data_IF_960076937330
#
_entry.id   IF_960076937330
#
_cell.length_a   1.000
_cell.length_b   1.000
_cell.length_c   1.000
_cell.angle_alpha   90.00
_cell.angle_beta   90.00
_cell.angle_gamma   90.00
#
_symmetry.space_group_name_H-M   'P 1'
#
loop_
_entity.id
_entity.type
_entity.pdbx_description
1 polymer ?
#
# COMPACT_ATOMS: atom_id res chain seq x y z
N UNK A 1 -10.06 0.35 2.29
CA UNK A 1 -8.56 0.73 2.40
C UNK A 1 -8.17 1.54 2.02
N UNK A 2 -7.63 3.09 2.30
CA UNK A 2 -6.71 3.76 1.33
C UNK A 2 -5.53 3.62 1.43
N UNK A 3 -5.07 2.88 0.65
CA UNK A 3 -3.60 2.30 -0.26
C UNK A 3 -2.92 3.65 -1.04
N UNK A 4 -1.88 4.49 -0.15
CA UNK A 4 -0.73 5.10 -0.76
C UNK A 4 0.58 5.32 0.11
N UNK A 5 1.33 6.14 -0.04
CA UNK A 5 2.44 6.65 0.26
C UNK A 5 2.40 7.37 1.42
N UNK A 6 3.04 6.88 2.97
CA UNK A 6 2.53 8.08 4.23
C UNK A 6 1.91 6.45 5.26
N UNK A 7 1.50 5.63 4.86
CA UNK A 7 0.86 4.38 5.71
C UNK A 7 2.30 4.08 6.62
N UNK A 8 3.57 3.75 6.02
CA UNK A 8 4.94 3.46 7.05
C UNK A 8 5.19 4.42 7.46
N UNK A 9 5.30 4.20 9.41
CA UNK A 9 5.25 4.63 10.57
C UNK A 9 4.60 5.27 11.00
N UNK A 10 3.24 5.02 10.14
CA UNK A 10 1.91 5.83 10.97
C UNK A 10 1.62 4.84 12.17
N UNK A 11 0.49 4.76 12.89
CA UNK A 11 -0.07 4.02 13.85
C UNK A 11 -1.60 4.31 13.59
N UNK A 12 -2.49 3.65 13.08
CA UNK A 12 -3.70 3.64 12.86
C UNK A 12 -4.58 2.44 13.71
N UNK A 13 -5.84 2.76 14.13
CA UNK A 13 -6.58 1.96 14.38
C UNK A 13 -7.20 0.94 13.41
N UNK A 14 -8.29 0.10 14.22
CA UNK A 14 -8.98 -1.26 13.48
C UNK A 14 -9.68 -0.57 12.06
N UNK A 15 -9.99 0.44 11.62
CA UNK A 15 -10.82 1.16 10.72
C UNK A 15 -9.75 2.50 9.62
N UNK A 16 -8.45 1.94 10.09
CA UNK A 16 -7.28 2.77 9.43
C UNK A 16 -7.63 4.32 9.48
N UNK A 17 -7.71 4.60 10.70
CA UNK A 17 -7.77 6.60 11.40
C UNK A 17 -6.09 6.36 12.11
N UNK A 18 -5.75 7.45 11.72
CA UNK A 18 -4.65 7.85 12.34
C UNK A 18 -4.44 8.53 13.73
N UNK A 19 -3.96 7.98 14.97
CA UNK A 19 -4.24 7.55 16.14
C UNK A 19 -3.42 9.30 16.34
N UNK A 20 -2.06 9.45 15.92
CA UNK A 20 -1.73 10.49 15.93
C UNK A 20 -2.67 12.16 15.98
N UNK A 21 -3.18 11.92 15.01
CA UNK A 21 -3.82 13.23 14.08
C UNK A 21 -5.02 13.10 15.19
N UNK A 22 -5.76 12.37 15.26
CA UNK A 22 -6.88 12.16 16.50
C UNK A 22 -6.33 12.18 17.62
N UNK A 23 -5.19 12.44 17.70
CA UNK A 23 -4.92 12.84 19.25
C UNK A 23 -4.21 14.48 19.53
N UNK A 24 -3.86 15.12 18.05
CA UNK A 24 -3.78 16.39 18.01
C UNK A 24 -5.47 17.00 17.62
N UNK A 25 -5.78 16.63 17.17
CA UNK A 25 -7.39 16.88 16.81
C UNK A 25 -8.68 17.14 18.38
N UNK A 26 -8.47 16.20 19.22
CA UNK A 26 -9.35 15.48 20.58
C UNK A 26 -8.84 15.29 21.80
N UNK A 27 -7.54 15.48 21.47
CA UNK A 27 -6.42 14.99 23.13
C UNK A 27 -6.00 13.24 23.02
N UNK A 28 -6.42 13.09 24.38
CA UNK A 28 -6.00 11.75 24.93
C UNK A 28 -7.07 11.06 24.41
N UNK A 29 -8.11 11.35 24.20
CA UNK A 29 -9.72 10.48 24.45
C UNK A 29 -10.18 10.59 23.21
N UNK A 30 -10.57 9.25 22.35
CA UNK A 30 -11.21 10.06 20.95
C UNK A 30 -12.58 9.81 21.29
N UNK A 31 -13.19 11.13 20.90
CA UNK A 31 -14.76 11.18 20.63
C UNK A 31 -15.38 11.02 19.35
N UNK A 32 -16.65 10.66 19.88
CA UNK A 32 -17.56 10.62 18.68
C UNK A 32 -17.66 10.90 17.65
N UNK A 33 -17.75 10.56 16.53
CA UNK A 33 -18.13 11.43 15.00
C UNK A 33 -16.68 12.20 14.57
N UNK A 34 -15.02 11.84 15.38
CA UNK A 34 -14.16 12.33 14.82
C UNK A 34 -13.90 11.56 13.69
N UNK A 35 -13.71 12.26 12.29
CA UNK A 35 -13.41 12.21 11.27
C UNK A 35 -12.12 12.77 11.27
N UNK A 36 -10.79 11.60 10.48
CA UNK A 36 -9.43 12.58 9.92
C UNK A 36 -9.03 11.31 8.86
N UNK A 37 -8.72 12.22 7.90
CA UNK A 37 -8.14 11.79 6.69
C UNK A 37 -7.34 10.64 7.39
N UNK A 38 -6.99 8.97 6.51
CA UNK A 38 -6.00 8.56 6.94
C UNK A 38 -4.74 8.06 6.28
N UNK A 39 -4.51 8.81 5.31
CA UNK A 39 -2.96 9.70 5.10
C UNK A 39 -2.86 10.93 5.01
N UNK A 40 -2.03 11.71 4.93
CA UNK A 40 -1.83 13.10 4.81
C UNK A 40 -2.22 13.26 3.21
N UNK A 41 -3.24 14.30 2.94
CA UNK A 41 -3.26 14.77 1.92
C UNK A 41 -2.44 16.11 1.17
N UNK A 42 -1.90 16.65 1.95
CA UNK A 42 -1.18 17.62 1.98
C UNK A 42 0.20 17.45 1.67
N UNK A 43 1.15 16.37 2.14
CA UNK A 43 2.46 16.52 1.79
C UNK A 43 2.65 15.78 0.70
N UNK A 44 3.92 16.44 -0.41
CA UNK A 44 4.14 16.05 -1.72
C UNK A 44 5.24 14.84 -1.60
N UNK A 45 5.08 14.47 -2.46
CA UNK A 45 5.88 13.20 -2.53
C UNK A 45 6.28 13.56 -4.25
N UNK A 46 8.23 12.75 -4.42
CA UNK A 46 8.61 12.64 -5.16
C UNK A 46 8.64 11.77 -6.02
N UNK A 47 7.95 11.58 -6.93
CA UNK A 47 7.31 10.79 -7.68
C UNK A 47 8.03 10.15 -9.12
N UNK A 48 8.20 8.94 -9.48
CA UNK A 48 8.68 8.89 -10.65
C UNK A 48 7.68 8.28 -11.47
N UNK A 49 6.78 8.20 -12.71
CA UNK A 49 5.76 7.48 -13.17
C UNK A 49 6.62 6.52 -14.20
N UNK A 50 5.63 5.76 -14.06
CA UNK A 50 6.53 4.34 -14.45
C UNK A 50 5.28 3.90 -16.27
N UNK A 51 4.36 4.66 -16.29
CA UNK A 51 3.79 4.43 -17.88
C UNK A 51 4.01 5.38 -18.71
N UNK A 52 3.25 5.81 -20.06
CA UNK A 52 3.29 6.66 -20.84
C UNK A 52 2.28 6.41 -21.61
N UNK A 53 1.96 7.54 -22.29
CA UNK A 53 0.61 7.69 -23.65
C UNK A 53 0.56 6.83 -24.47
N UNK A 54 -0.49 6.09 -24.44
CA UNK A 54 -0.59 4.67 -25.40
C UNK A 54 -0.10 3.76 -24.86
N UNK A 55 0.57 3.46 -23.19
CA UNK A 55 0.52 2.23 -22.64
C UNK A 55 -1.01 1.51 -22.54
N UNK A 56 -1.14 0.04 -22.67
CA UNK A 56 -2.40 -0.55 -21.90
C UNK A 56 -1.90 -0.78 -20.84
N UNK A 57 -3.03 -0.64 -19.62
CA UNK A 57 -2.79 -0.79 -18.45
C UNK A 57 -4.35 -1.24 -17.70
N UNK A 58 -3.36 -2.03 -16.66
CA UNK A 58 -5.21 -3.27 -15.83
C UNK A 58 -4.57 -3.07 -14.59
N UNK A 59 -5.76 -4.17 -13.88
CA UNK A 59 -5.66 -4.11 -12.19
C UNK A 59 -4.18 -4.84 -11.85
N UNK A 60 -3.57 -4.10 -11.14
CA UNK A 60 -2.29 -4.62 -10.28
C UNK A 60 -1.13 -4.11 -11.27
N UNK A 61 -0.89 -3.01 -12.66
CA UNK A 61 -0.18 -2.58 -13.15
C UNK A 61 0.40 -1.11 -12.13
N UNK A 62 1.97 -1.17 -12.19
CA UNK A 62 2.54 -0.11 -11.39
C UNK A 62 2.35 1.02 -12.73
N UNK A 63 1.81 2.22 -11.71
CA UNK A 63 1.73 3.60 -12.71
C UNK A 63 2.71 4.35 -12.07
N UNK A 64 3.13 4.23 -10.94
CA UNK A 64 4.07 5.13 -10.55
C UNK A 64 4.99 4.42 -8.95
N UNK A 65 6.22 5.09 -9.07
CA UNK A 65 6.95 4.99 -8.41
C UNK A 65 7.35 6.08 -7.06
N UNK A 66 7.24 5.95 -6.00
CA UNK A 66 7.38 6.86 -4.60
C UNK A 66 8.57 6.58 -3.50
N UNK A 67 9.66 6.94 -3.16
CA UNK A 67 10.29 6.89 -2.28
C UNK A 67 9.75 6.70 -0.71
N UNK A 68 9.25 6.23 -0.33
CA UNK A 68 8.35 6.41 0.81
C UNK A 68 9.65 6.73 2.67
N UNK A 69 10.41 5.46 2.25
CA UNK A 69 11.08 5.46 3.31
C UNK A 69 12.74 5.27 2.29
N UNK A 70 13.76 5.26 3.42
CA UNK A 70 15.30 4.79 2.68
C UNK A 70 15.18 2.92 2.62
N UNK A 71 14.59 2.30 2.66
CA UNK A 71 14.05 1.19 2.19
C UNK A 71 13.03 0.74 1.78
N UNK A 72 12.23 1.80 1.64
CA UNK A 72 10.59 1.46 1.10
C UNK A 72 10.24 1.82 -0.33
N UNK A 73 10.43 1.45 -1.41
CA UNK A 73 9.92 2.16 -2.88
C UNK A 73 8.37 2.08 -2.92
N UNK A 74 7.55 2.87 -2.47
CA UNK A 74 6.03 2.28 -2.73
C UNK A 74 5.51 2.39 -4.23
N UNK A 75 5.01 1.41 -4.36
CA UNK A 75 4.44 0.99 -5.76
C UNK A 75 2.69 1.28 -5.93
N UNK A 76 2.64 2.86 -6.77
CA UNK A 76 0.78 2.61 -7.10
C UNK A 76 0.69 2.14 -7.92
N UNK A 77 -0.52 1.67 -8.25
CA UNK A 77 -0.96 0.52 -9.10
C UNK A 77 -2.76 0.65 -9.40
N UNK A 78 -2.84 0.32 -10.50
CA UNK A 78 -4.30 0.23 -10.86
C UNK A 78 -5.35 -0.35 -10.04
N UNK A 79 -5.93 -0.18 -9.47
CA UNK A 79 -7.25 -0.58 -8.37
C UNK A 79 -7.63 -1.46 -9.02
N UNK A 80 -8.43 -2.55 -8.29
CA UNK A 80 -8.69 -3.97 -8.95
C UNK A 80 -10.45 -3.65 -9.61
N UNK A 81 -10.76 -2.72 -9.14
CA UNK A 81 -11.92 -2.23 -9.66
C UNK A 81 -11.90 -1.19 -10.97
N UNK A 82 -11.13 -1.43 -11.76
CA UNK A 82 -10.65 -0.32 -12.93
C UNK A 82 -10.42 -1.31 -13.84
N UNK A 83 -10.90 -2.17 -15.13
CA UNK A 83 -10.94 -2.51 -16.02
C UNK A 83 -9.60 -2.42 -16.91
N UNK A 84 -9.32 -2.81 -17.79
CA UNK A 84 -8.13 -2.76 -18.58
C UNK A 84 -8.59 -1.47 -19.71
N UNK A 85 -7.42 -0.57 -19.58
CA UNK A 85 -7.45 0.80 -20.79
C UNK A 85 -6.47 1.11 -21.30
N UNK A 86 -6.20 2.39 -21.96
CA UNK A 86 -5.11 2.85 -22.77
C UNK A 86 -4.97 4.09 -21.63
N UNK A 87 -3.32 4.31 -21.54
CA UNK A 87 -2.99 5.68 -20.83
C UNK A 87 -3.41 6.54 -21.83
N UNK A 88 -4.33 7.85 -21.58
CA UNK A 88 -4.19 9.05 -22.66
C UNK A 88 -3.30 10.36 -22.55
N UNK A 89 -3.44 10.28 -20.89
CA UNK A 89 -2.32 11.39 -20.30
C UNK A 89 -1.43 10.80 -18.97
N UNK A 90 -0.12 10.93 -18.86
CA UNK A 90 0.60 11.05 -17.72
C UNK A 90 1.63 11.99 -17.46
N UNK A 91 1.41 12.27 -16.22
CA UNK A 91 2.03 13.44 -15.59
C UNK A 91 3.49 13.18 -15.54
N UNK A 92 4.21 14.24 -16.04
CA UNK A 92 5.74 13.71 -15.86
C UNK A 92 6.84 13.73 -14.54
N UNK A 93 7.60 13.03 -14.41
CA UNK A 93 8.24 12.78 -12.73
C UNK A 93 8.46 14.29 -11.97
N UNK A 94 8.27 13.93 -10.77
CA UNK A 94 8.30 15.39 -10.44
C UNK A 94 7.23 15.09 -8.52
N UNK A 95 6.85 16.48 -7.81
CA UNK A 95 6.66 16.59 -6.54
C UNK A 95 4.66 16.26 -6.80
N UNK A 96 4.12 15.18 -5.97
CA UNK A 96 2.77 15.35 -6.40
C UNK A 96 2.07 14.72 -4.87
N UNK A 97 0.88 15.64 -4.35
CA UNK A 97 -0.19 14.37 -2.91
C UNK A 97 -0.89 13.61 -3.44
N UNK A 98 -1.10 12.98 -2.66
CA UNK A 98 -1.79 11.20 -2.95
C UNK A 98 -3.07 11.73 -3.78
N UNK A 99 -3.55 12.73 -3.60
CA UNK A 99 -5.04 12.92 -4.50
C UNK A 99 -4.52 13.63 -5.82
N UNK A 100 -3.80 13.99 -6.16
CA UNK A 100 -3.51 14.90 -7.58
C UNK A 100 -3.54 13.58 -8.61
N UNK A 101 -4.10 13.86 -10.04
CA UNK A 101 -4.29 12.35 -10.79
C UNK A 101 -2.86 12.71 -11.29
N UNK A 102 -1.98 12.16 -11.73
CA UNK A 102 -0.80 11.74 -12.32
C UNK A 102 -0.67 10.58 -13.61
N UNK A 103 -2.21 10.01 -13.77
CA UNK A 103 -2.44 8.89 -15.09
C UNK A 103 -4.07 9.35 -15.14
N UNK A 104 -4.00 9.59 -16.35
CA UNK A 104 -5.59 9.25 -16.81
C UNK A 104 -5.52 7.83 -18.24
N UNK A 105 -6.32 7.08 -17.72
CA UNK A 105 -6.96 6.25 -18.57
C UNK A 105 -8.18 6.53 -18.93
N UNK A 106 -8.41 5.88 -20.64
CA UNK A 106 -9.54 5.82 -21.20
C UNK A 106 -10.35 4.42 -21.03
N UNK A 107 -11.17 3.94 -20.77
CA UNK A 107 -11.69 2.63 -20.69
C UNK A 107 -12.17 2.23 -21.70
N UNK A 108 -12.61 0.78 -22.19
CA UNK A 108 -13.03 0.14 -23.73
C UNK A 108 -14.58 0.71 -23.66
N UNK A 109 -15.59 1.11 -22.57
CA UNK A 109 -16.55 2.04 -23.13
C UNK A 109 -16.31 3.33 -23.32
N UNK A 110 -15.60 4.24 -23.52
CA UNK A 110 -14.43 5.66 -23.97
C UNK A 110 -14.86 6.40 -22.62
N UNK A 111 -14.71 5.62 -21.33
CA UNK A 111 -14.99 6.52 -19.97
C UNK A 111 -13.87 7.14 -19.67
N UNK A 112 -13.56 7.93 -19.03
CA UNK A 112 -12.04 8.36 -18.41
C UNK A 112 -12.00 7.89 -16.89
N UNK A 113 -10.63 7.79 -16.60
CA UNK A 113 -10.88 7.66 -15.34
C UNK A 113 -8.98 8.17 -15.13
N UNK A 114 -9.22 9.15 -13.97
CA UNK A 114 -8.02 9.83 -13.01
C UNK A 114 -7.85 8.61 -12.15
N UNK A 115 -6.14 8.50 -11.88
CA UNK A 115 -5.10 7.86 -11.35
C UNK A 115 -4.31 8.82 -10.79
N UNK A 116 -4.31 8.59 -9.09
CA UNK A 116 -3.48 9.19 -8.47
C UNK A 116 -2.79 8.31 -7.45
N UNK A 117 -1.64 8.90 -6.59
CA UNK A 117 -1.12 8.01 -5.85
C UNK A 117 -1.69 6.86 -4.97
N UNK A 118 -2.35 7.39 -4.14
CA UNK A 118 -3.36 7.14 -3.64
C UNK A 118 -4.62 6.07 -4.21
N UNK A 119 -4.85 4.89 -3.69
CA UNK A 119 -6.19 4.20 -4.49
C UNK A 119 -7.01 3.52 -2.97
N UNK A 120 -7.91 3.53 -3.50
CA UNK A 120 -8.88 2.44 -2.59
C UNK A 120 -8.77 1.41 -2.89
N UNK A 121 -8.51 0.18 -1.96
CA UNK A 121 -8.53 -1.09 -2.05
C UNK A 121 -9.35 -1.72 -1.51
N UNK A 122 -10.00 -3.14 -2.16
CA UNK A 122 -10.91 -3.64 -1.37
C UNK A 122 -10.16 -4.59 -0.33
N UNK A 123 -10.81 -4.97 1.12
CA UNK A 123 -10.24 -5.65 2.24
C UNK A 123 -9.56 -7.24 1.71
N UNK A 124 -10.86 -7.28 0.80
CA UNK A 124 -11.03 -8.93 0.85
C UNK A 124 -10.15 -9.42 -0.43
N UNK A 125 -10.04 -8.45 -1.34
CA UNK A 125 -9.30 -8.24 -2.91
C UNK A 125 -7.75 -8.31 -1.95
N UNK A 126 -6.82 -9.48 -2.31
CA UNK A 126 -5.22 -9.55 -2.20
C UNK A 126 -4.65 -8.29 -3.36
N UNK A 127 -3.73 -7.67 -3.06
CA UNK A 127 -2.80 -7.05 -4.07
C UNK A 127 -2.28 -8.27 -5.01
N UNK A 128 -2.08 -8.11 -6.17
CA UNK A 128 -1.81 -8.99 -7.29
C UNK A 128 0.06 -9.36 -7.17
N UNK A 129 0.20 -10.69 -7.53
CA UNK A 129 2.08 -10.82 -7.44
C UNK A 129 2.14 -11.18 -8.82
N UNK A 130 3.29 -10.66 -9.52
CA UNK A 130 3.31 -10.81 -11.09
C UNK A 130 4.47 -11.95 -10.65
N UNK A 131 5.17 -12.06 -9.76
CA UNK A 131 6.44 -13.20 -9.47
C UNK A 131 6.08 -14.09 -8.68
N UNK A 132 5.66 -14.86 -7.73
CA UNK A 132 6.40 -15.61 -6.48
C UNK A 132 8.04 -16.44 -6.62
N UNK A 133 8.77 -15.91 -5.91
CA UNK A 133 10.11 -16.43 -5.45
C UNK A 133 9.65 -17.61 -4.64
N UNK A 134 10.89 -18.65 -4.89
CA UNK A 134 10.84 -20.04 -4.41
C UNK A 134 11.36 -19.37 -3.04
N UNK A 135 11.16 -20.49 -1.95
CA UNK A 135 11.10 -20.12 -0.61
C UNK A 135 13.03 -20.11 -0.75
N UNK A 136 13.79 -19.65 -1.06
CA UNK A 136 15.71 -19.84 -1.02
C UNK A 136 16.26 -18.76 0.47
N UNK A 137 15.47 -18.09 0.65
CA UNK A 137 15.73 -16.84 1.48
C UNK A 137 15.26 -17.15 3.33
N UNK A 138 16.28 -17.69 3.94
CA UNK A 138 15.30 -17.82 5.19
C UNK A 138 14.84 -16.37 5.94
N UNK A 139 14.23 -16.59 6.67
CA UNK A 139 13.46 -15.04 7.63
C UNK A 139 14.47 -15.55 9.04
N UNK A 140 15.67 -14.75 9.41
CA UNK A 140 16.42 -14.83 10.60
C UNK A 140 16.01 -14.21 11.79
N UNK A 141 15.25 -14.83 12.84
CA UNK A 141 14.49 -14.76 13.65
C UNK A 141 15.06 -14.05 15.36
N UNK A 142 16.66 -14.91 15.20
CA UNK A 142 17.49 -14.48 15.96
C UNK A 142 17.06 -15.92 16.69
N UNK A 143 16.29 -16.78 16.80
CA UNK A 143 16.18 -17.74 17.85
C UNK A 143 16.92 -19.48 16.89
N UNK A 144 17.47 -20.08 17.68
CA UNK A 144 18.58 -21.06 17.47
C UNK A 144 18.46 -22.15 16.81
N UNK A 145 17.12 -22.13 16.95
CA UNK A 145 16.35 -23.92 17.09
C UNK A 145 15.38 -23.03 15.86
N UNK A 146 14.84 -22.31 15.95
CA UNK A 146 14.02 -22.02 14.43
C UNK A 146 14.77 -21.56 13.58
N UNK A 147 16.10 -20.87 13.38
CA UNK A 147 16.91 -20.22 12.52
C UNK A 147 17.23 -21.83 11.60
N UNK A 148 17.67 -22.59 12.50
CA UNK A 148 18.62 -23.84 12.02
C UNK A 148 17.95 -24.97 12.15
N UNK A 149 16.78 -25.47 12.76
CA UNK A 149 16.25 -26.62 12.42
C UNK A 149 14.63 -26.70 12.23
N UNK A 150 14.27 -25.55 11.97
CA UNK A 150 12.50 -25.02 11.44
C UNK A 150 12.88 -23.78 10.43
N UNK A 151 13.89 -23.56 9.78
CA UNK A 151 13.79 -22.06 9.12
C UNK A 151 12.79 -22.17 8.69
N UNK A 152 12.29 -20.79 8.41
CA UNK A 152 10.97 -19.97 8.34
C UNK A 152 11.38 -18.99 6.81
N UNK A 153 10.86 -19.71 5.98
CA UNK A 153 11.12 -18.73 4.32
C UNK A 153 10.83 -17.27 4.90
N UNK A 154 11.74 -16.23 4.16
CA UNK A 154 11.43 -14.71 3.83
C UNK A 154 10.06 -14.71 2.74
N UNK A 155 9.10 -13.66 3.68
CA UNK A 155 7.54 -13.89 2.91
C UNK A 155 6.44 -15.21 2.96
N UNK A 156 6.95 -16.18 3.69
CA UNK A 156 6.38 -17.32 3.69
C UNK A 156 5.12 -17.33 4.86
N UNK A 157 4.45 -17.95 5.38
CA UNK A 157 3.36 -18.24 6.44
C UNK A 157 4.02 -19.22 7.44
N UNK A 158 3.43 -18.99 8.74
CA UNK A 158 4.17 -20.03 9.43
C UNK A 158 2.85 -19.83 10.54
N UNK A 159 2.27 -21.38 11.32
CA UNK A 159 1.53 -21.08 12.10
C UNK A 159 2.29 -21.22 13.76
N UNK A 160 1.38 -20.65 14.81
CA UNK A 160 2.02 -20.64 15.84
C UNK A 160 1.07 -21.46 16.89
N UNK A 161 0.34 -21.88 17.16
CA UNK A 161 -0.82 -22.86 17.37
C UNK A 161 -0.63 -22.75 18.94
N UNK A 162 -1.38 -22.70 19.76
CA UNK A 162 -1.75 -22.76 21.12
C UNK A 162 -2.75 -22.18 21.82
N UNK A 163 -2.64 -22.86 22.99
CA UNK A 163 -4.67 -22.34 23.76
C UNK A 163 -3.93 -20.77 24.02
N UNK A 164 -5.11 -20.43 24.99
CA UNK A 164 -5.02 -19.04 25.46
C UNK A 164 -3.70 -19.43 26.69
N UNK A 165 -2.93 -18.46 26.98
CA UNK A 165 -2.28 -18.46 27.88
C UNK A 165 -0.72 -18.87 27.43
N UNK A 166 -0.45 -19.72 26.81
CA UNK A 166 0.42 -20.49 26.06
C UNK A 166 1.95 -19.71 25.93
N UNK A 167 1.83 -18.26 26.05
CA UNK A 167 3.34 -17.51 25.65
C UNK A 167 3.90 -17.50 24.39
N UNK A 168 2.11 -17.40 23.25
CA UNK A 168 2.40 -18.09 21.43
C UNK A 168 3.18 -16.20 20.93
N UNK A 169 2.43 -14.74 21.83
CA UNK A 169 3.20 -13.36 21.92
C UNK A 169 4.36 -13.32 22.18
N UNK A 170 4.89 -14.07 23.06
CA UNK A 170 6.57 -13.81 23.73
C UNK A 170 7.70 -13.75 22.33
#
# INVERSE_FOLDING_TARGET
>A
VLLGPGIIHNIFDGIQRPLEEIAKSSGKYISRGVSVDSLDTQKKWNTHITVKEGDVVGPGTIIAETQETASILHKSMVPPSIQDGTVIKAAPDGDYNILEPIVTIELPDGTTKDLALAQKWPIRIPRPTQLRFPASVPLVTGQRILDTLFPIAKGGTAAVPGGFGTGKTM
#
